data_IF_519243420093
#
_entry.id   IF_519243420093
#
_cell.length_a   1.000
_cell.length_b   1.000
_cell.length_c   1.000
_cell.angle_alpha   90.00
_cell.angle_beta   90.00
_cell.angle_gamma   90.00
#
_symmetry.space_group_name_H-M   'P 1'
#
loop_
_entity.id
_entity.type
_entity.pdbx_description
1 polymer ?
#
# COMPACT_ATOMS: atom_id res chain seq x y z
N UNK A 1 -3.76 26.59 -5.97
CA UNK A 1 -4.52 27.57 -4.33
C UNK A 1 -3.59 27.38 -3.49
N UNK A 2 -3.32 28.46 -2.35
CA UNK A 2 -2.52 28.03 -1.32
C UNK A 2 -2.89 28.99 0.09
N UNK A 3 -3.16 27.99 1.05
CA UNK A 3 -3.71 28.64 2.12
C UNK A 3 -3.14 28.39 3.37
N UNK A 4 -2.21 29.40 4.26
CA UNK A 4 -1.53 29.06 5.25
C UNK A 4 -1.96 29.91 6.20
N UNK A 5 -1.17 29.47 7.38
CA UNK A 5 -1.78 30.22 8.91
C UNK A 5 -0.67 30.14 10.17
N UNK A 6 -0.82 31.03 10.75
CA UNK A 6 0.68 31.46 11.90
C UNK A 6 0.10 31.97 12.85
N UNK A 7 0.36 31.45 13.90
CA UNK A 7 -0.33 32.25 15.70
C UNK A 7 1.04 33.29 15.49
N UNK A 8 2.30 33.68 14.60
CA UNK A 8 2.91 34.40 15.11
C UNK A 8 4.04 33.83 16.30
N UNK A 9 4.01 33.05 16.99
CA UNK A 9 5.33 32.38 18.10
C UNK A 9 5.65 31.51 17.69
N UNK A 10 5.74 31.16 16.44
CA UNK A 10 6.69 30.51 15.00
C UNK A 10 6.17 29.67 14.98
N UNK A 11 4.76 28.92 15.55
CA UNK A 11 3.77 28.08 14.78
C UNK A 11 3.42 27.88 13.73
N UNK A 12 3.40 27.67 12.78
CA UNK A 12 2.82 27.59 11.05
C UNK A 12 2.06 26.45 10.43
N UNK A 13 1.16 26.44 9.61
CA UNK A 13 0.74 25.50 9.15
C UNK A 13 0.03 25.92 7.34
N UNK A 14 0.22 25.11 6.46
CA UNK A 14 0.41 25.30 5.48
C UNK A 14 -0.09 24.30 4.36
N UNK A 15 -1.21 24.46 3.27
CA UNK A 15 -1.80 23.75 1.81
C UNK A 15 -1.36 24.56 0.66
N UNK A 16 -1.14 23.92 0.03
CA UNK A 16 -0.69 24.02 -1.41
C UNK A 16 -1.58 23.20 -2.50
N UNK A 17 -1.87 23.64 -3.41
CA UNK A 17 -3.28 22.81 -4.45
C UNK A 17 -2.98 22.91 -6.11
N UNK A 18 -3.08 22.13 -6.43
CA UNK A 18 -2.31 22.48 -8.17
C UNK A 18 -3.55 21.31 -8.90
N UNK A 19 -4.56 22.07 -9.73
CA UNK A 19 -4.75 20.87 -10.36
C UNK A 19 -4.54 21.03 -11.72
N UNK A 20 -4.71 20.40 -13.00
CA UNK A 20 -4.72 20.46 -14.39
C UNK A 20 -6.35 19.11 -14.82
N UNK A 21 -7.14 20.10 -14.80
CA UNK A 21 -8.27 19.07 -14.96
C UNK A 21 -9.24 19.63 -16.38
N UNK A 22 -9.40 18.66 -16.74
CA UNK A 22 -10.35 18.85 -18.30
C UNK A 22 -12.04 18.23 -18.55
N UNK A 23 -12.57 18.26 -19.95
CA UNK A 23 -13.28 17.64 -20.18
C UNK A 23 -14.79 17.85 -19.65
N UNK A 24 -14.68 19.02 -18.66
CA UNK A 24 -15.84 19.26 -17.93
C UNK A 24 -15.88 18.64 -15.95
N UNK A 25 -14.60 18.09 -15.79
CA UNK A 25 -14.43 17.83 -14.76
C UNK A 25 -14.71 19.01 -13.35
N UNK A 26 -15.44 19.01 -12.39
CA UNK A 26 -15.98 20.73 -11.34
C UNK A 26 -14.76 19.94 -10.22
N UNK A 27 -13.95 21.48 -9.85
CA UNK A 27 -13.30 21.24 -8.75
C UNK A 27 -13.82 22.15 -7.59
N UNK A 28 -14.93 21.90 -6.19
CA UNK A 28 -14.79 22.38 -5.09
C UNK A 28 -13.51 22.08 -4.11
N UNK A 29 -13.40 23.38 -3.28
CA UNK A 29 -12.48 23.27 -2.30
C UNK A 29 -12.87 24.43 -1.17
N UNK A 30 -12.49 23.88 -0.23
CA UNK A 30 -12.99 24.53 1.09
C UNK A 30 -11.67 24.57 2.00
N UNK A 31 -10.84 25.18 2.69
CA UNK A 31 -10.20 25.86 3.80
C UNK A 31 -10.66 26.47 4.56
N UNK A 32 -10.36 26.20 6.01
CA UNK A 32 -10.32 26.85 7.16
C UNK A 32 -9.49 27.00 8.16
N UNK A 33 -9.22 27.98 8.96
CA UNK A 33 -7.92 28.05 10.13
C UNK A 33 -8.80 28.52 11.28
N UNK A 34 -7.88 27.86 12.56
CA UNK A 34 -8.77 28.56 13.37
C UNK A 34 -7.47 27.85 14.77
N UNK A 35 -7.21 29.27 16.04
CA UNK A 35 -6.52 29.82 16.66
C UNK A 35 -7.04 29.70 18.17
N UNK A 36 -8.29 29.17 18.37
CA UNK A 36 -8.67 29.12 20.11
C UNK A 36 -8.50 28.30 20.82
N UNK A 37 -8.10 26.82 20.29
CA UNK A 37 -7.74 25.68 20.52
C UNK A 37 -6.23 25.41 20.50
N UNK A 38 -5.42 26.24 19.82
CA UNK A 38 -4.39 25.77 19.32
C UNK A 38 -4.34 26.05 17.62
N UNK A 39 -3.64 26.85 16.94
CA UNK A 39 -3.48 26.72 15.26
C UNK A 39 -3.70 25.51 14.93
N UNK A 40 -4.46 25.48 13.88
CA UNK A 40 -4.91 23.93 12.85
C UNK A 40 -5.64 24.93 11.47
N UNK A 41 -5.52 23.88 10.56
CA UNK A 41 -6.00 24.47 9.34
C UNK A 41 -7.07 22.65 8.73
N UNK A 42 -8.19 23.17 8.50
CA UNK A 42 -9.37 22.21 7.95
C UNK A 42 -9.51 22.15 6.74
N UNK A 43 -9.41 21.73 6.06
CA UNK A 43 -9.49 20.98 4.56
C UNK A 43 -10.27 20.57 3.60
N UNK A 44 -11.41 20.38 2.57
CA UNK A 44 -11.89 19.37 1.82
C UNK A 44 -12.02 20.24 0.78
N UNK A 45 -11.86 18.94 -0.05
CA UNK A 45 -11.74 19.11 -1.70
C UNK A 45 -13.05 18.28 -1.99
N UNK A 46 -13.32 17.99 -3.71
CA UNK A 46 -13.97 17.01 -4.29
C UNK A 46 -13.86 17.53 -5.95
N UNK A 47 -13.35 16.59 -6.58
CA UNK A 47 -13.57 16.24 -7.97
C UNK A 47 -14.75 15.55 -8.47
N UNK A 48 -15.45 16.09 -9.18
CA UNK A 48 -16.76 15.39 -10.34
C UNK A 48 -16.48 15.54 -11.54
N UNK A 49 -17.06 14.45 -12.12
CA UNK A 49 -17.69 14.94 -13.76
C UNK A 49 -15.86 13.85 -14.55
N UNK A 50 -16.61 13.32 -15.75
CA UNK A 50 -15.68 12.95 -16.47
C UNK A 50 -14.72 13.93 -17.17
N UNK A 51 -13.45 12.82 -17.83
CA UNK A 51 -12.16 13.89 -18.25
C UNK A 51 -10.61 13.53 -17.16
N UNK A 52 -9.63 14.13 -17.96
CA UNK A 52 -8.81 14.20 -17.05
C UNK A 52 -8.16 14.79 -15.57
N UNK A 53 -8.02 14.51 -14.70
CA UNK A 53 -7.42 14.85 -13.74
C UNK A 53 -6.37 14.54 -13.41
N UNK A 54 -5.05 15.64 -13.14
CA UNK A 54 -3.65 15.50 -11.78
C UNK A 54 -4.06 16.61 -11.39
N UNK A 55 -4.19 16.04 -9.78
CA UNK A 55 -4.49 17.03 -8.54
C UNK A 55 -3.82 16.86 -7.82
N UNK A 56 -2.92 17.88 -7.37
CA UNK A 56 -1.43 17.65 -6.42
C UNK A 56 -2.41 18.60 -4.81
N UNK A 57 -1.97 17.53 -3.99
CA UNK A 57 -2.35 18.61 -2.31
C UNK A 57 -0.85 18.83 -1.74
N UNK A 58 -0.38 19.70 -0.96
CA UNK A 58 0.58 19.63 -0.34
C UNK A 58 0.61 19.82 1.23
N UNK A 59 1.14 19.16 2.03
CA UNK A 59 0.92 19.88 3.33
C UNK A 59 2.23 20.08 4.05
N UNK A 60 2.58 20.95 4.98
CA UNK A 60 3.34 21.31 5.97
C UNK A 60 3.14 22.19 7.06
N UNK A 61 3.63 22.08 8.18
CA UNK A 61 3.68 22.14 9.53
C UNK A 61 4.66 22.04 10.06
N UNK A 62 5.17 23.54 10.78
CA UNK A 62 6.03 23.90 11.82
C UNK A 62 6.99 22.61 12.44
N UNK A 63 6.01 21.61 12.98
CA UNK A 63 6.86 20.78 13.58
C UNK A 63 7.15 19.89 12.84
N UNK A 64 7.33 20.11 11.52
CA UNK A 64 8.63 19.52 10.82
C UNK A 64 7.95 18.26 9.95
N UNK A 65 6.31 18.09 9.94
CA UNK A 65 6.18 17.26 8.79
C UNK A 65 5.63 18.06 7.90
N UNK A 66 6.15 17.10 6.41
CA UNK A 66 5.74 17.40 5.21
C UNK A 66 4.19 16.71 4.46
N UNK A 67 3.84 16.43 3.71
CA UNK A 67 2.53 15.57 3.04
C UNK A 67 2.30 15.83 1.98
N UNK A 68 1.51 14.40 1.33
CA UNK A 68 1.20 15.11 -0.18
C UNK A 68 -0.03 14.36 -0.50
N UNK A 69 -0.88 14.79 -1.54
CA UNK A 69 -1.58 13.51 -1.94
C UNK A 69 -2.47 14.26 -3.25
N UNK A 70 -2.08 12.78 -4.14
CA UNK A 70 -2.71 13.26 -5.78
C UNK A 70 -3.16 12.29 -6.01
N UNK A 71 -4.60 12.74 -6.99
CA UNK A 71 -5.19 11.94 -7.83
C UNK A 71 -4.88 12.19 -8.94
N UNK A 72 -4.95 11.25 -10.03
CA UNK A 72 -4.51 11.15 -11.29
C UNK A 72 -5.90 10.63 -11.79
N UNK A 73 -6.32 10.78 -12.90
CA UNK A 73 -6.98 9.88 -13.62
C UNK A 73 -6.91 10.59 -15.24
N UNK A 74 -6.87 9.52 -16.24
CA UNK A 74 -6.57 9.80 -17.71
C UNK A 74 -8.09 9.42 -18.25
N UNK A 75 -8.91 10.54 -18.87
CA UNK A 75 -9.87 10.08 -19.74
C UNK A 75 -11.11 9.49 -19.25
N UNK A 76 -11.37 9.40 -18.14
CA UNK A 76 -11.41 8.90 -16.96
C UNK A 76 -14.03 9.24 -18.33
N UNK A 77 -14.25 8.09 -17.35
CA UNK A 77 -15.75 8.36 -18.16
C UNK A 77 -16.37 8.59 -16.44
N UNK A 78 -16.27 8.59 -15.67
CA UNK A 78 -16.64 9.23 -14.17
C UNK A 78 -15.90 9.09 -13.00
N UNK A 79 -15.26 10.13 -12.77
CA UNK A 79 -14.27 10.75 -11.17
C UNK A 79 -15.44 10.98 -10.13
N UNK A 80 -15.73 10.33 -9.24
CA UNK A 80 -15.86 11.23 -8.00
C UNK A 80 -14.67 10.88 -6.48
N UNK A 81 -14.25 12.41 -6.57
CA UNK A 81 -12.80 12.24 -5.35
C UNK A 81 -13.26 13.18 -4.35
N UNK A 82 -12.85 13.33 -3.46
CA UNK A 82 -13.65 13.48 -1.99
C UNK A 82 -11.68 13.52 -0.91
N UNK A 83 -11.65 14.71 -0.87
CA UNK A 83 -10.17 14.43 0.04
C UNK A 83 -10.80 15.44 1.08
N UNK A 84 -10.02 15.33 2.34
CA UNK A 84 -10.06 16.27 3.32
C UNK A 84 -9.08 16.36 4.37
N UNK A 85 -8.32 17.11 5.09
CA UNK A 85 -6.84 17.20 6.16
C UNK A 85 -7.11 17.73 6.80
N UNK A 86 -6.89 17.50 7.93
CA UNK A 86 -6.56 18.00 9.20
C UNK A 86 -5.34 18.40 9.90
N UNK A 87 -5.11 19.74 9.68
CA UNK A 87 -3.28 20.15 10.44
C UNK A 87 -3.07 20.78 11.45
N UNK A 88 -2.35 20.18 12.28
CA UNK A 88 -1.88 21.43 13.49
C UNK A 88 -0.34 21.53 13.14
N UNK A 89 0.03 22.31 13.84
CA UNK A 89 1.98 22.33 13.81
C UNK A 89 2.60 21.44 13.64
N UNK A 90 2.03 20.21 14.60
CA UNK A 90 3.05 18.84 14.60
C UNK A 90 1.86 17.65 14.29
N UNK A 91 0.93 18.00 13.96
CA UNK A 91 0.28 16.57 13.43
C UNK A 91 -0.36 16.81 12.06
N UNK A 92 -0.89 15.68 11.13
CA UNK A 92 -1.58 15.67 9.90
C UNK A 92 -2.31 14.58 10.24
N UNK A 93 -3.65 14.38 10.16
CA UNK A 93 -4.41 13.66 9.30
C UNK A 93 -5.23 13.91 7.37
N UNK A 94 -5.01 12.77 7.05
CA UNK A 94 -5.33 13.29 5.81
C UNK A 94 -6.60 11.65 5.39
N UNK A 95 -7.87 12.09 4.70
CA UNK A 95 -8.50 11.27 4.36
C UNK A 95 -8.79 11.56 2.82
N UNK A 96 -8.76 9.94 1.95
CA UNK A 96 -8.92 10.70 0.59
C UNK A 96 -9.92 9.43 0.20
N UNK A 97 -10.66 9.65 -0.39
CA UNK A 97 -12.17 8.50 -0.88
C UNK A 97 -12.22 8.75 -2.35
N UNK A 98 -11.84 8.17 -3.53
CA UNK A 98 -12.38 8.41 -4.79
C UNK A 98 -12.41 6.95 -5.55
N UNK A 99 -13.64 7.35 -6.23
CA UNK A 99 -14.25 6.23 -7.05
C UNK A 99 -14.17 6.60 -8.27
N UNK A 100 -13.17 6.25 -9.47
CA UNK A 100 -12.94 6.44 -11.07
C UNK A 100 -12.95 5.06 -11.76
N UNK A 101 -13.97 5.78 -12.48
CA UNK A 101 -14.60 4.68 -13.61
C UNK A 101 -13.98 4.63 -15.35
N UNK A 102 -13.64 3.58 -15.82
CA UNK A 102 -13.34 3.75 -17.31
C UNK A 102 -12.19 4.87 -17.67
N UNK A 103 -11.40 4.41 -16.90
CA UNK A 103 -9.93 5.10 -17.33
C UNK A 103 -8.66 4.89 -17.71
N UNK A 104 -7.91 5.42 -18.55
CA UNK A 104 -6.89 4.80 -19.39
C UNK A 104 -6.05 4.62 -18.61
N UNK A 105 -5.51 5.33 -17.51
CA UNK A 105 -5.17 5.39 -16.21
C UNK A 105 -5.33 5.90 -15.15
N UNK A 106 -5.46 5.31 -13.79
CA UNK A 106 -5.29 5.95 -12.59
C UNK A 106 -4.99 5.62 -11.28
N UNK A 107 -4.57 6.90 -10.32
CA UNK A 107 -4.15 6.39 -9.30
C UNK A 107 -4.14 7.37 -8.47
N UNK A 108 -4.73 7.20 -6.79
CA UNK A 108 -4.82 7.57 -5.76
C UNK A 108 -3.65 7.29 -4.88
N UNK A 109 -3.13 8.61 -4.03
CA UNK A 109 -1.67 8.35 -3.37
C UNK A 109 -2.17 9.62 -2.57
N UNK A 110 -1.13 9.10 -1.35
CA UNK A 110 -1.38 10.13 -0.09
C UNK A 110 0.15 9.62 0.98
N UNK A 111 0.65 10.40 1.00
CA UNK A 111 2.17 10.42 1.56
C UNK A 111 2.22 11.05 2.64
N UNK A 112 3.47 11.26 3.80
CA UNK A 112 3.39 11.96 4.62
C UNK A 112 5.04 11.51 5.29
N UNK A 113 6.13 12.81 5.47
CA UNK A 113 7.46 12.45 6.26
C UNK A 113 7.49 13.17 7.57
N UNK A 114 7.42 12.54 8.35
CA UNK A 114 8.00 13.19 9.80
C UNK A 114 9.79 13.23 10.10
N UNK A 115 10.23 13.92 9.86
CA UNK A 115 12.02 13.74 10.82
C UNK A 115 12.43 12.86 10.13
N UNK A 116 12.22 11.99 8.46
CA UNK A 116 12.90 11.51 7.67
C UNK A 116 11.76 10.28 7.61
N UNK A 117 11.23 9.62 8.56
CA UNK A 117 10.63 8.73 8.89
C UNK A 117 9.04 9.19 7.74
N UNK A 118 9.31 8.24 6.81
CA UNK A 118 7.72 8.65 5.56
C UNK A 118 6.97 7.50 5.80
N UNK A 119 6.07 7.57 4.97
CA UNK A 119 4.85 6.99 4.91
C UNK A 119 3.89 6.87 3.29
N UNK A 120 3.46 6.06 2.75
CA UNK A 120 2.52 6.01 1.57
C UNK A 120 1.69 4.96 1.41
N UNK A 121 0.90 5.97 0.74
CA UNK A 121 -0.21 4.59 0.46
C UNK A 121 -0.65 5.01 -1.42
N UNK A 122 -0.39 4.39 -1.95
CA UNK A 122 -0.64 4.19 -3.14
C UNK A 122 -1.63 2.95 -3.91
N UNK A 123 -2.72 3.14 -4.89
CA UNK A 123 -3.61 2.76 -5.45
C UNK A 123 -3.51 3.05 -6.69
N UNK A 124 -3.41 2.09 -7.90
CA UNK A 124 -3.36 2.47 -9.30
C UNK A 124 -4.04 1.04 -9.98
N UNK A 125 -4.26 1.86 -11.01
CA UNK A 125 -4.61 0.95 -12.29
C UNK A 125 -4.59 1.28 -13.47
N UNK A 126 -4.31 0.23 -14.66
CA UNK A 126 -4.44 1.22 -15.95
C UNK A 126 -5.47 -0.09 -16.96
N UNK A 127 -6.43 1.36 -17.76
CA UNK A 127 -7.45 0.83 -18.53
C UNK A 127 -8.51 0.11 -17.77
N UNK A 128 -8.72 0.71 -16.48
CA UNK A 128 -9.71 0.32 -15.49
C UNK A 128 -10.41 1.23 -14.96
N UNK A 129 -11.25 0.95 -13.55
CA UNK A 129 -11.76 1.63 -12.29
C UNK A 129 -11.26 1.40 -11.01
N UNK A 130 -11.17 2.00 -10.57
CA UNK A 130 -10.53 2.04 -8.80
C UNK A 130 -11.58 2.85 -8.12
N UNK A 131 -12.28 1.97 -6.73
CA UNK A 131 -12.51 3.11 -5.45
C UNK A 131 -11.32 2.97 -4.54
N UNK A 132 -10.78 3.53 -3.90
CA UNK A 132 -10.41 3.41 -2.83
C UNK A 132 -10.63 4.83 -1.99
N UNK A 133 -10.51 4.28 -0.57
CA UNK A 133 -10.56 5.25 0.64
C UNK A 133 -8.92 5.17 1.38
N UNK A 134 -8.48 5.99 1.42
CA UNK A 134 -7.19 6.64 1.84
C UNK A 134 -7.12 7.19 3.48
N UNK A 135 -6.04 6.91 4.49
CA UNK A 135 -5.92 7.28 5.47
C UNK A 135 -4.41 7.97 5.78
N UNK A 136 -4.07 8.84 6.17
CA UNK A 136 -3.08 8.71 6.91
C UNK A 136 -3.03 9.62 7.87
N UNK A 137 -2.00 9.07 9.25
CA UNK A 137 -2.27 9.81 10.04
C UNK A 137 -0.43 10.13 10.83
N UNK A 138 -0.19 11.28 11.22
CA UNK A 138 1.14 11.72 11.65
C UNK A 138 0.60 12.43 13.06
N UNK A 139 1.03 11.77 14.07
CA UNK A 139 1.22 11.97 15.36
C UNK A 139 2.20 11.18 16.94
N UNK A 140 3.11 11.89 16.72
CA UNK A 140 4.11 10.84 17.03
C UNK A 140 4.27 9.47 17.09
N UNK A 141 3.64 9.29 16.14
CA UNK A 141 3.94 7.79 15.09
C UNK A 141 3.32 8.31 14.19
N UNK A 142 3.61 7.18 12.52
CA UNK A 142 2.82 7.50 11.20
C UNK A 142 2.36 5.81 10.85
N UNK A 143 1.00 6.35 10.60
CA UNK A 143 0.07 5.42 10.18
C UNK A 143 -0.67 5.84 8.82
N UNK A 144 -0.99 3.95 8.70
CA UNK A 144 -1.28 4.42 7.04
C UNK A 144 -3.16 3.52 7.26
N UNK A 145 -4.06 3.53 6.68
CA UNK A 145 -4.95 2.46 6.38
C UNK A 145 -5.82 2.94 4.62
N UNK A 146 -5.87 2.05 3.76
CA UNK A 146 -6.79 1.96 2.65
C UNK A 146 -7.53 1.15 2.49
N UNK A 147 -8.56 1.20 2.22
CA UNK A 147 -9.85 0.02 1.70
C UNK A 147 -9.81 0.86 -0.23
N UNK A 148 -9.72 -0.70 -0.99
CA UNK A 148 -9.40 -0.59 -2.02
C UNK A 148 -9.91 -1.53 -3.17
N UNK A 149 -11.01 -1.44 -4.15
CA UNK A 149 -10.66 -2.26 -5.09
C UNK A 149 -10.70 -1.44 -6.52
N UNK A 150 -10.21 -2.32 -6.98
CA UNK A 150 -9.45 -1.65 -8.43
C UNK A 150 -10.48 -3.06 -9.93
N UNK A 151 -10.37 -2.78 -10.71
CA UNK A 151 -10.37 -3.97 -11.91
C UNK A 151 -9.94 -3.21 -13.23
N UNK A 152 -9.10 -4.09 -13.79
CA UNK A 152 -8.60 -3.26 -14.91
C UNK A 152 -6.79 -4.20 -15.43
N UNK A 153 -6.11 -3.61 -15.84
CA UNK A 153 -4.96 -3.85 -16.52
C UNK A 153 -3.53 -3.51 -15.33
N UNK A 154 -2.79 -4.51 -14.68
CA UNK A 154 -2.34 -4.21 -13.73
C UNK A 154 -2.51 -3.44 -12.19
N UNK A 155 -3.92 -3.87 -11.80
CA UNK A 155 -4.14 -3.38 -10.30
C UNK A 155 -3.38 -3.61 -9.21
N UNK A 156 -2.96 -2.45 -8.88
CA UNK A 156 -1.63 -2.90 -7.35
C UNK A 156 -2.28 -1.67 -6.04
N UNK A 157 -1.99 -2.19 -5.52
CA UNK A 157 -2.34 -1.44 -3.77
C UNK A 157 -1.31 -1.37 -3.16
N UNK A 158 -0.32 -0.65 -2.36
CA UNK A 158 0.62 -0.54 -1.25
C UNK A 158 0.52 0.21 -0.16
N UNK A 159 0.94 -0.09 1.05
CA UNK A 159 1.33 0.75 1.66
C UNK A 159 2.34 1.14 2.53
N UNK A 160 3.62 1.86 2.85
CA UNK A 160 4.29 2.19 3.26
C UNK A 160 4.38 2.75 4.62
N UNK A 161 5.35 2.96 5.66
CA UNK A 161 5.52 3.37 7.22
C UNK A 161 6.79 3.43 7.15
N UNK A 162 7.41 4.24 7.59
CA UNK A 162 9.32 3.93 8.12
C UNK A 162 9.85 4.74 7.02
N UNK A 163 11.22 4.16 7.31
CA UNK A 163 12.10 4.70 6.50
C UNK A 163 12.52 3.80 5.06
N UNK A 164 11.60 3.39 4.87
CA UNK A 164 11.17 3.20 3.29
C UNK A 164 11.08 3.86 1.83
N UNK A 165 12.06 2.81 1.25
CA UNK A 165 11.87 3.54 -0.39
C UNK A 165 11.26 2.49 -1.55
N UNK A 166 10.50 3.04 -2.35
CA UNK A 166 9.88 2.70 -2.93
C UNK A 166 10.03 2.94 -4.37
N UNK A 167 10.10 1.71 -5.85
CA UNK A 167 10.66 1.85 -6.30
C UNK A 167 9.64 0.94 -7.51
N UNK A 168 8.69 1.83 -8.03
CA UNK A 168 7.92 0.79 -8.66
C UNK A 168 7.76 1.22 -10.27
N UNK A 169 8.32 0.19 -10.84
CA UNK A 169 8.79 -0.24 -12.37
C UNK A 169 6.70 -0.88 -13.06
N UNK A 170 6.53 -0.67 -14.72
CA UNK A 170 6.01 -1.25 -14.99
C UNK A 170 5.38 -3.03 -14.97
N UNK A 171 6.66 -3.65 -14.08
CA UNK A 171 6.47 -4.41 -13.69
C UNK A 171 7.20 -5.53 -12.90
N UNK A 172 7.39 -4.08 -12.11
CA UNK A 172 7.91 -4.43 -10.88
C UNK A 172 7.35 -3.69 -9.51
N UNK A 173 7.53 -3.87 -8.01
CA UNK A 173 7.69 -3.13 -6.91
C UNK A 173 8.33 -3.73 -6.48
N UNK A 174 9.28 -2.68 -5.86
CA UNK A 174 10.41 -2.88 -4.88
C UNK A 174 10.31 -1.63 -3.98
N UNK A 175 10.02 -2.39 -2.81
CA UNK A 175 9.61 -1.90 -1.46
C UNK A 175 10.88 -2.08 -0.43
N UNK A 176 12.09 -1.74 -0.21
CA UNK A 176 12.95 -1.65 0.89
C UNK A 176 13.34 -0.54 2.09
N UNK A 177 13.68 -1.18 3.01
CA UNK A 177 14.15 -0.16 4.32
C UNK A 177 13.65 -0.50 5.29
N UNK A 178 13.76 0.52 6.59
CA UNK A 178 13.32 0.10 7.99
C UNK A 178 11.75 0.40 8.49
N UNK A 179 11.24 -0.52 8.21
CA UNK A 179 9.46 0.04 8.65
C UNK A 179 8.38 -0.74 8.74
N UNK A 180 7.57 -0.43 8.07
CA UNK A 180 6.66 -1.50 7.52
C UNK A 180 5.93 -1.64 5.78
N UNK A 181 5.78 -2.24 5.33
CA UNK A 181 5.41 -2.61 4.39
C UNK A 181 4.23 -3.59 3.97
N UNK A 182 3.24 -3.04 3.24
CA UNK A 182 2.05 -4.49 3.02
C UNK A 182 1.54 -3.90 1.30
N UNK A 183 1.91 -4.83 0.29
CA UNK A 183 1.60 -4.70 -0.83
C UNK A 183 0.55 -5.69 -1.55
N UNK A 184 -0.34 -5.41 -2.19
CA UNK A 184 -0.79 -6.71 -3.21
C UNK A 184 -1.28 -5.87 -4.73
N UNK A 185 -0.94 -6.58 -5.93
CA UNK A 185 -0.76 -6.46 -7.00
C UNK A 185 -1.46 -7.61 -7.83
N UNK A 186 -2.27 -7.92 -9.05
CA UNK A 186 -2.79 -8.55 -9.83
C UNK A 186 -2.11 -8.35 -10.94
N UNK A 187 -1.39 -9.60 -12.15
CA UNK A 187 -1.33 -9.18 -13.23
C UNK A 187 -2.02 -9.81 -14.60
N UNK A 188 -2.98 -9.59 -15.38
CA UNK A 188 -3.81 -10.38 -16.03
C UNK A 188 -3.42 -9.90 -18.19
N UNK A 189 -2.84 -10.98 -18.64
CA UNK A 189 -2.39 -10.79 -20.07
C UNK A 189 -3.54 -10.78 -20.70
N UNK A 190 -4.40 -11.51 -20.59
CA UNK A 190 -5.68 -12.17 -21.13
C UNK A 190 -7.18 -10.82 -20.94
N UNK A 191 -7.33 -10.33 -20.10
CA UNK A 191 -7.76 -9.35 -19.74
C UNK A 191 -7.84 -8.71 -18.31
N UNK A 192 -9.10 -8.26 -17.99
CA UNK A 192 -8.75 -7.11 -17.05
C UNK A 192 -8.45 -7.90 -15.25
N UNK A 193 -7.74 -7.63 -14.58
CA UNK A 193 -7.69 -8.22 -13.38
C UNK A 193 -8.14 -7.52 -12.27
N UNK A 194 -8.90 -7.74 -11.07
CA UNK A 194 -9.10 -7.47 -10.24
C UNK A 194 -8.08 -7.76 -8.67
N UNK A 195 -8.64 -6.81 -8.03
CA UNK A 195 -7.52 -6.34 -6.50
C UNK A 195 -8.95 -6.00 -5.60
N UNK A 196 -9.12 -6.57 -4.53
CA UNK A 196 -10.13 -6.29 -3.63
C UNK A 196 -9.39 -6.47 -2.33
N UNK A 197 -8.78 -5.14 -1.48
CA UNK A 197 -8.35 -5.31 -0.34
C UNK A 197 -8.12 -4.76 0.80
N UNK A 198 -7.64 -4.46 1.86
CA UNK A 198 -8.02 -3.39 2.76
C UNK A 198 -6.36 -3.84 3.41
N UNK A 199 -5.50 -2.41 3.88
CA UNK A 199 -4.26 -2.84 3.76
C UNK A 199 -3.74 -1.85 5.11
N UNK A 200 -2.85 -1.71 6.03
CA UNK A 200 -2.35 -1.13 7.09
C UNK A 200 -0.94 -1.24 7.54
N UNK A 201 -0.50 0.13 7.82
CA UNK A 201 1.42 0.12 7.86
C UNK A 201 0.79 1.11 9.09
N UNK A 202 1.96 0.70 10.20
CA UNK A 202 2.25 1.80 10.44
C UNK A 202 4.02 1.81 11.51
N UNK A 203 4.40 2.69 11.79
CA UNK A 203 5.82 2.67 12.53
C UNK A 203 5.49 3.62 14.50
N UNK A 204 6.46 3.41 14.77
CA UNK A 204 6.43 4.00 16.28
C UNK A 204 7.29 3.63 17.37
N UNK A 205 7.02 2.86 18.30
CA UNK A 205 7.74 2.42 19.32
C UNK A 205 8.04 0.92 18.73
N UNK A 206 7.03 0.06 17.42
CA UNK A 206 7.22 -0.77 17.18
C UNK A 206 6.90 -0.47 15.57
N UNK A 207 7.23 -1.62 14.62
CA UNK A 207 6.87 -1.47 13.11
C UNK A 207 5.41 -2.94 12.81
N UNK A 208 4.67 -2.56 12.14
CA UNK A 208 3.92 -3.30 11.87
C UNK A 208 3.28 -3.40 10.30
N UNK A 209 2.45 -4.25 9.67
CA UNK A 209 1.87 -4.08 8.34
C UNK A 209 1.01 -5.18 8.66
N UNK A 210 -0.06 -5.06 7.89
CA UNK A 210 -1.38 -5.81 7.76
C UNK A 210 -2.41 -5.73 6.59
N UNK A 211 -2.73 -6.75 5.66
CA UNK A 211 -3.37 -6.94 4.85
C UNK A 211 -4.29 -7.76 4.59
N UNK A 212 -5.79 -7.58 4.28
CA UNK A 212 -6.86 -8.49 4.21
C UNK A 212 -6.83 -8.10 2.83
N UNK A 213 -6.69 -9.59 1.88
CA UNK A 213 -7.05 -9.44 0.55
C UNK A 213 -8.76 -10.47 0.45
N UNK A 214 -9.60 -9.54 0.10
CA UNK A 214 -10.70 -9.94 0.02
C UNK A 214 -10.92 -10.43 -1.29
N UNK A 215 -9.78 -10.52 -2.32
CA UNK A 215 -9.81 -11.14 -3.72
C UNK A 215 -8.97 -10.52 -4.33
N UNK A 216 -8.04 -11.52 -4.55
CA UNK A 216 -7.07 -10.72 -5.71
C UNK A 216 -7.19 -12.26 -7.09
N UNK A 217 -7.26 -11.75 -8.21
CA UNK A 217 -7.68 -12.26 -9.49
C UNK A 217 -7.24 -12.41 -11.01
N UNK A 218 -6.35 -12.94 -11.40
CA UNK A 218 -6.04 -13.35 -12.72
C UNK A 218 -6.61 -14.23 -13.54
N UNK A 219 -6.78 -14.23 -14.76
CA UNK A 219 -7.34 -15.14 -15.95
C UNK A 219 -5.87 -15.73 -16.22
N UNK A 220 -4.89 -15.04 -16.90
CA UNK A 220 -3.70 -15.76 -16.85
C UNK A 220 -2.23 -14.17 -16.83
N UNK A 221 -1.77 -14.72 -16.02
CA UNK A 221 -0.50 -13.77 -15.47
C UNK A 221 -0.30 -14.77 -14.05
N UNK A 222 -0.83 -12.91 -13.14
CA UNK A 222 -0.19 -13.17 -11.60
C UNK A 222 -0.83 -12.53 -10.69
N UNK A 223 -0.95 -13.25 -9.49
CA UNK A 223 -1.55 -12.76 -8.50
C UNK A 223 -0.43 -12.55 -7.39
N UNK A 224 -0.53 -11.83 -6.38
CA UNK A 224 0.50 -11.57 -5.26
C UNK A 224 0.39 -10.65 -4.02
N UNK A 225 0.66 -11.00 -3.13
CA UNK A 225 0.46 -10.03 -1.80
C UNK A 225 1.34 -10.37 -0.98
N UNK A 226 1.94 -9.39 -0.29
CA UNK A 226 3.24 -9.42 1.13
C UNK A 226 2.95 -8.47 1.88
N UNK A 227 3.41 -8.85 3.20
CA UNK A 227 3.09 -8.13 4.55
C UNK A 227 4.87 -7.81 5.08
N UNK A 228 5.31 -6.90 5.28
CA UNK A 228 6.90 -6.69 6.28
C UNK A 228 6.53 -5.96 7.33
N UNK A 229 7.53 -6.43 8.12
CA UNK A 229 7.99 -5.05 8.89
C UNK A 229 9.43 -5.62 9.86
N UNK A 230 10.11 -4.44 10.23
CA UNK A 230 11.35 -4.03 10.85
C UNK A 230 12.71 -3.72 9.46
N UNK A 231 13.67 -4.23 9.24
CA UNK A 231 14.22 -4.57 7.75
C UNK A 231 14.16 -5.15 6.53
N UNK A 232 13.01 -4.68 5.70
CA UNK A 232 12.83 -5.42 5.16
C UNK A 232 12.74 -5.19 3.41
N UNK A 233 13.19 -5.83 2.79
CA UNK A 233 13.26 -5.80 0.96
C UNK A 233 12.02 -7.10 0.22
N UNK A 234 11.08 -6.18 0.09
CA UNK A 234 9.75 -7.07 -0.34
C UNK A 234 9.39 -6.36 -1.58
N UNK A 235 10.11 -7.53 -2.60
CA UNK A 235 10.30 -7.35 -3.72
C UNK A 235 9.27 -8.18 -5.06
N UNK A 236 8.24 -7.18 -5.66
CA UNK A 236 7.49 -8.42 -6.82
C UNK A 236 7.74 -7.97 -7.99
N UNK A 237 8.29 -9.07 -9.24
CA UNK A 237 8.48 -8.58 -10.53
C UNK A 237 7.85 -9.58 -11.21
N UNK A 238 7.00 -9.00 -11.93
CA UNK A 238 6.56 -9.42 -12.81
C UNK A 238 6.80 -9.33 -14.49
N UNK A 239 8.45 -9.40 -14.28
CA UNK A 239 9.26 -9.36 -15.69
C UNK A 239 9.68 -10.34 -16.74
N UNK A 240 9.71 -11.80 -15.79
CA UNK A 240 10.43 -13.10 -15.50
C UNK A 240 8.64 -14.24 -16.80
N UNK A 241 9.48 -14.87 -16.79
CA UNK A 241 8.67 -16.18 -17.09
C UNK A 241 7.69 -16.46 -16.14
N UNK A 242 8.03 -16.51 -14.76
CA UNK A 242 7.44 -16.27 -13.58
C UNK A 242 7.54 -15.20 -12.50
N UNK A 243 6.43 -14.79 -12.26
CA UNK A 243 6.41 -13.94 -11.07
C UNK A 243 7.45 -14.13 -9.92
N UNK A 244 8.19 -13.41 -9.50
CA UNK A 244 9.15 -13.54 -8.43
C UNK A 244 8.43 -12.72 -7.42
N UNK A 245 7.86 -12.89 -6.05
CA UNK A 245 7.74 -12.13 -4.51
C UNK A 245 8.33 -12.62 -3.69
N UNK A 246 9.23 -11.69 -3.87
CA UNK A 246 10.91 -11.70 -2.74
C UNK A 246 10.51 -10.88 -1.71
N UNK A 247 10.83 -11.72 -0.17
CA UNK A 247 10.73 -11.11 0.72
C UNK A 247 11.55 -11.26 1.86
N UNK A 248 12.72 -10.06 1.58
CA UNK A 248 14.12 -10.56 2.66
C UNK A 248 14.12 -10.04 3.70
N UNK A 249 14.62 -10.44 5.40
CA UNK A 249 14.69 -9.43 5.93
C UNK A 249 16.32 -9.88 6.27
N UNK A 250 16.31 -8.27 7.06
CA UNK A 250 17.96 -8.24 7.73
C UNK A 250 18.04 -7.72 8.97
N UNK A 251 18.79 -8.38 9.35
CA UNK A 251 18.73 -8.14 11.18
C UNK A 251 17.05 -8.94 11.33
N UNK A 252 16.31 -7.90 12.16
CA UNK A 252 15.06 -8.20 12.98
C UNK A 252 14.02 -7.91 11.97
N UNK A 253 13.54 -9.25 11.38
CA UNK A 253 12.68 -8.44 10.35
C UNK A 253 10.77 -9.66 10.60
N UNK A 254 10.04 -9.32 10.12
CA UNK A 254 8.75 -10.53 9.95
C UNK A 254 8.27 -9.91 8.49
N UNK A 255 8.02 -10.94 7.81
CA UNK A 255 7.29 -11.25 6.64
C UNK A 255 6.33 -11.99 5.93
N UNK A 256 5.14 -12.06 5.73
CA UNK A 256 4.34 -12.86 5.23
C UNK A 256 3.88 -13.16 3.76
N UNK A 257 3.96 -14.02 2.96
CA UNK A 257 3.36 -13.75 1.28
C UNK A 257 2.40 -14.68 0.48
N UNK A 258 1.81 -14.91 0.12
CA UNK A 258 0.97 -15.24 -0.66
C UNK A 258 1.14 -14.77 -2.58
N UNK A 259 0.88 -16.13 -3.29
CA UNK A 259 1.16 -15.48 -4.64
C UNK A 259 0.98 -16.83 -5.69
N UNK A 260 0.31 -16.26 -6.71
CA UNK A 260 -0.08 -17.89 -7.50
C UNK A 260 -0.21 -17.06 -9.03
N UNK A 261 1.16 -18.12 -9.85
CA UNK A 261 0.84 -17.59 -11.47
C UNK A 261 0.31 -18.96 -12.28
N UNK A 262 -0.15 -17.93 -13.25
CA UNK A 262 0.31 -19.09 -14.25
C UNK A 262 -1.57 -18.72 -14.81
N UNK A 263 -2.48 -19.97 -14.91
CA UNK A 263 -4.24 -20.22 -15.43
C UNK A 263 -4.80 -19.90 -14.19
N UNK A 264 -5.82 -18.74 -14.31
CA UNK A 264 -7.49 -19.25 -13.32
C UNK A 264 -6.70 -18.18 -11.92
N UNK A 265 -5.98 -17.61 -11.43
CA UNK A 265 -5.21 -17.62 -10.48
C UNK A 265 -6.52 -16.75 -9.38
N UNK A 266 -6.35 -17.19 -8.09
CA UNK A 266 -7.23 -16.79 -7.28
C UNK A 266 -6.44 -16.63 -5.84
N UNK A 267 -6.17 -15.83 -5.39
CA UNK A 267 -5.48 -15.30 -3.87
C UNK A 267 -6.74 -14.69 -2.71
N UNK A 268 -7.11 -15.36 -1.34
CA UNK A 268 -7.88 -14.55 -0.13
C UNK A 268 -6.99 -14.87 0.92
N UNK A 269 -7.23 -13.93 2.31
CA UNK A 269 -6.74 -14.49 3.24
C UNK A 269 -5.90 -13.02 3.99
N UNK A 270 -5.60 -13.23 5.09
CA UNK A 270 -4.99 -11.84 5.49
C UNK A 270 -3.77 -12.06 5.95
N UNK A 271 -2.68 -11.17 5.40
CA UNK A 271 -1.17 -11.33 5.93
C UNK A 271 -1.17 -10.23 7.06
N UNK A 272 -0.40 -10.54 8.04
CA UNK A 272 0.05 -9.72 9.14
C UNK A 272 1.85 -10.09 9.45
N UNK A 273 2.75 -9.19 9.63
CA UNK A 273 4.00 -9.19 10.26
C UNK A 273 3.89 -8.04 10.83
N UNK A 274 4.77 -8.43 12.25
CA UNK A 274 5.60 -7.16 13.50
C UNK A 274 6.70 -7.18 13.66
N UNK A 275 7.15 -6.05 13.95
CA UNK A 275 8.51 -6.35 14.99
C UNK A 275 7.86 -5.42 16.22
N UNK A 276 8.61 -6.00 17.59
CA UNK A 276 8.35 -5.17 18.89
C UNK A 276 9.19 -5.08 19.67
N UNK A 277 9.69 -4.85 20.82
CA UNK A 277 10.61 -5.50 22.09
C UNK A 277 10.32 -6.59 22.39
N UNK A 278 9.33 -7.12 22.32
CA UNK A 278 8.73 -8.44 22.89
C UNK A 278 9.15 -9.20 22.07
N UNK A 279 9.68 -9.41 20.77
CA UNK A 279 9.52 -10.59 19.41
C UNK A 279 9.18 -9.83 18.33
N UNK A 280 9.28 -10.42 17.45
CA UNK A 280 9.41 -11.01 15.40
C UNK A 280 8.11 -11.45 15.72
N UNK A 281 6.72 -11.29 14.41
CA UNK A 281 5.98 -12.23 14.51
C UNK A 281 5.55 -12.47 13.12
N UNK A 282 5.25 -12.87 12.00
CA UNK A 282 4.35 -12.72 10.79
C UNK A 282 3.47 -13.93 10.60
N UNK A 283 2.03 -13.83 9.95
CA UNK A 283 1.41 -14.86 9.58
C UNK A 283 0.43 -14.52 8.34
N UNK A 284 0.35 -15.84 8.25
CA UNK A 284 -0.87 -16.00 6.67
C UNK A 284 -2.11 -16.16 7.47
N UNK A 285 -3.59 -15.66 7.43
CA UNK A 285 -4.49 -16.35 8.16
C UNK A 285 -5.22 -17.01 7.09
N UNK A 286 -6.41 -17.57 6.84
CA UNK A 286 -7.19 -17.76 5.99
C UNK A 286 -7.03 -17.50 4.46
N UNK A 287 -5.89 -18.23 4.08
CA UNK A 287 -5.26 -18.10 2.93
C UNK A 287 -5.66 -19.35 2.15
N UNK A 288 -6.65 -19.04 1.24
CA UNK A 288 -6.53 -19.45 -0.34
C UNK A 288 -5.67 -19.13 -1.31
N UNK A 289 -5.34 -20.05 -1.46
CA UNK A 289 -4.61 -19.84 -2.82
C UNK A 289 -4.37 -20.80 -4.00
N UNK A 290 -5.06 -20.40 -5.17
CA UNK A 290 -5.27 -21.73 -6.47
C UNK A 290 -5.08 -20.85 -7.74
N UNK A 291 -4.69 -21.65 -8.81
CA UNK A 291 -4.72 -22.05 -9.80
C UNK A 291 -5.27 -23.00 -10.87
N UNK A 292 -5.04 -22.85 -11.76
CA UNK A 292 -5.97 -24.34 -12.99
C UNK A 292 -4.30 -24.87 -13.46
N UNK A 293 -3.55 -24.08 -13.88
CA UNK A 293 -1.95 -24.66 -14.08
C UNK A 293 -1.09 -23.25 -14.01
N UNK A 294 -0.20 -23.91 -13.10
CA UNK A 294 0.90 -22.85 -13.03
C UNK A 294 1.92 -23.30 -11.57
N UNK A 295 2.20 -22.22 -10.78
CA UNK A 295 2.25 -22.94 -9.39
C UNK A 295 1.98 -21.41 -8.44
N UNK A 296 1.66 -22.31 -7.57
CA UNK A 296 0.87 -21.59 -6.07
C UNK A 296 1.86 -21.58 -4.67
N UNK A 297 1.68 -20.74 -3.98
CA UNK A 297 2.95 -20.71 -2.80
C UNK A 297 2.19 -19.29 -1.84
N UNK A 298 2.43 -20.36 -0.41
CA UNK A 298 2.64 -19.20 0.50
C UNK A 298 3.68 -19.53 1.93
N UNK A 299 4.23 -18.37 2.34
CA UNK A 299 5.06 -18.71 3.36
C UNK A 299 4.97 -17.40 4.58
N UNK A 300 5.77 -17.35 5.63
CA UNK A 300 5.70 -16.27 6.65
C UNK A 300 7.08 -17.00 7.27
N UNK A 301 7.85 -15.57 7.68
CA UNK A 301 9.20 -15.76 8.09
C UNK A 301 9.46 -14.91 9.22
N UNK A 302 10.07 -14.89 10.62
CA UNK A 302 10.09 -13.75 11.66
C UNK A 302 11.97 -13.95 11.99
N UNK A 303 12.51 -13.20 12.97
CA UNK A 303 13.76 -13.34 13.05
C UNK A 303 14.76 -12.90 12.70
N UNK A 304 15.83 -12.95 12.94
CA UNK A 304 17.50 -12.39 12.71
C UNK A 304 17.29 -12.77 10.89
N UNK A 305 16.56 -12.77 10.30
CA UNK A 305 16.35 -12.90 9.13
C UNK A 305 17.72 -12.56 8.55
N UNK A 306 18.35 -13.22 7.17
CA UNK A 306 19.70 -12.58 6.30
C UNK A 306 19.52 -13.39 5.22
N UNK A 307 18.29 -13.95 4.72
CA UNK A 307 17.57 -14.47 3.79
C UNK A 307 16.39 -14.46 3.25
N UNK A 308 15.93 -14.49 2.46
CA UNK A 308 15.08 -14.01 1.18
C UNK A 308 14.19 -15.03 1.51
N UNK A 309 13.16 -14.80 1.65
CA UNK A 309 11.91 -15.93 1.16
C UNK A 309 11.46 -15.64 -0.19
N UNK A 310 12.38 -16.61 -0.79
CA UNK A 310 12.34 -17.31 -2.51
C UNK A 310 10.75 -18.22 -2.81
N UNK A 311 9.86 -17.36 -2.93
CA UNK A 311 8.77 -18.40 -3.41
C UNK A 311 8.39 -19.08 -4.58
N UNK A 312 9.86 -18.94 -5.66
CA UNK A 312 9.94 -19.99 -6.58
C UNK A 312 10.24 -21.45 -6.12
N UNK A 313 11.65 -21.10 -5.35
CA UNK A 313 12.62 -21.92 -5.12
C UNK A 313 12.29 -22.80 -3.56
N UNK A 314 10.76 -22.72 -3.22
CA UNK A 314 9.88 -22.97 -1.99
C UNK A 314 11.45 -22.86 -0.52
N UNK A 315 12.53 -21.96 -0.54
CA UNK A 315 13.78 -22.05 0.26
C UNK A 315 13.07 -20.28 1.09
N UNK A 316 13.05 -21.94 2.33
CA UNK A 316 13.22 -20.52 3.23
C UNK A 316 14.68 -20.95 4.38
N UNK A 317 15.43 -19.49 4.05
CA UNK A 317 16.75 -20.39 4.99
C UNK A 317 16.49 -19.14 6.46
N UNK A 318 16.94 -19.33 6.92
CA UNK A 318 17.32 -17.98 8.20
C UNK A 318 18.56 -17.99 8.80
N UNK A 319 18.90 -16.95 9.18
CA UNK A 319 20.19 -17.18 10.64
C UNK A 319 20.27 -17.61 11.48
N UNK A 320 20.81 -16.97 12.99
CA UNK A 320 20.45 -17.45 14.10
C UNK A 320 19.27 -16.90 14.29
N UNK A 321 18.40 -17.44 15.59
CA UNK A 321 17.01 -16.65 16.15
C UNK A 321 16.52 -16.52 14.74
N UNK A 322 16.19 -17.52 13.77
CA UNK A 322 14.99 -17.22 12.71
C UNK A 322 14.03 -18.21 12.83
N UNK A 323 12.79 -17.90 12.73
CA UNK A 323 11.82 -18.82 12.13
C UNK A 323 11.07 -18.84 10.84
N UNK A 324 10.24 -20.15 10.17
CA UNK A 324 9.83 -19.90 9.28
C UNK A 324 8.91 -21.22 8.57
N UNK A 325 8.27 -20.53 7.66
CA UNK A 325 7.04 -21.93 7.35
C UNK A 325 6.41 -21.34 5.83
N UNK A 326 6.78 -22.59 4.76
CA UNK A 326 6.19 -22.22 3.54
C UNK A 326 5.75 -23.55 2.93
N UNK A 327 4.56 -22.96 1.77
CA UNK A 327 3.93 -23.87 1.07
C UNK A 327 4.36 -23.68 -0.61
N UNK A 328 4.29 -24.89 -1.18
CA UNK A 328 4.26 -24.40 -2.61
C UNK A 328 3.59 -25.90 -3.23
N UNK A 329 3.13 -25.84 -4.14
CA UNK A 329 2.39 -26.27 -5.14
C UNK A 329 2.41 -26.17 -6.71
N UNK A 330 2.78 -26.70 -7.27
CA UNK A 330 3.24 -27.17 -8.70
C UNK A 330 2.72 -27.85 -9.69
N UNK A 331 2.06 -27.46 -10.42
CA UNK A 331 1.53 -28.44 -12.12
C UNK A 331 0.05 -28.32 -12.14
N UNK A 332 -1.09 -28.87 -12.04
CA UNK A 332 -2.33 -28.87 -12.30
C UNK A 332 -3.03 -28.57 -11.54
N UNK A 333 -4.13 -27.82 -11.45
CA UNK A 333 -5.46 -27.58 -10.31
C UNK A 333 -4.81 -27.62 -9.24
N UNK A 334 -3.39 -26.13 -8.46
CA UNK A 334 -2.95 -26.33 -7.54
C UNK A 334 -3.96 -25.30 -6.81
N UNK A 335 -3.63 -25.74 -5.37
CA UNK A 335 -4.86 -24.87 -4.30
C UNK A 335 -3.89 -25.32 -2.74
N UNK A 336 -3.77 -24.29 -2.02
CA UNK A 336 -3.18 -24.06 -1.22
C UNK A 336 -4.26 -23.64 -0.05
N UNK A 337 -4.92 -24.26 1.19
CA UNK A 337 -5.72 -23.42 2.17
C UNK A 337 -5.23 -23.88 3.56
N UNK A 338 -5.34 -22.60 3.96
CA UNK A 338 -4.81 -22.73 5.54
C UNK A 338 -5.55 -22.08 6.64
N UNK A 339 -5.90 -22.24 7.27
CA UNK A 339 -6.47 -21.61 8.64
C UNK A 339 -5.51 -20.44 9.41
N UNK A 340 -4.08 -20.82 9.71
CA UNK A 340 -3.19 -20.65 9.40
C UNK A 340 -1.70 -21.20 9.56
N UNK A 341 -0.85 -19.84 8.94
CA UNK A 341 0.78 -20.10 8.07
C UNK A 341 1.30 -19.12 9.52
N UNK A 342 1.89 -19.74 10.46
CA UNK A 342 2.59 -18.25 11.09
C UNK A 342 4.03 -18.95 11.44
N UNK A 343 5.24 -17.52 11.54
CA UNK A 343 6.09 -17.85 12.27
C UNK A 343 6.74 -16.80 13.41
N UNK A 344 7.59 -17.16 14.51
CA UNK A 344 7.80 -15.73 15.07
C UNK A 344 8.90 -16.37 16.18
N UNK A 345 9.49 -15.48 17.06
CA UNK A 345 10.99 -15.23 17.80
C UNK A 345 10.36 -14.80 18.87
N UNK A 346 10.17 -15.33 20.22
CA UNK A 346 9.43 -14.51 21.45
C UNK A 346 8.24 -14.74 21.47
#
# INVERSE_FOLDING_TARGET
MQFSASDGGGNSVSISESYNVDNGVEVWGQSSAAFGEGLKIDDRRRFTGPGNIYAVQEYAGSGGYVGMSYIYAEDAAHTLARGSAHLTPGALGVVQDASIRDAGACAVVSTANQGGRGTMQHASVWDGSLDSRQTIGVDGGIATSQDTQMVGDLPTAFGTAGYMDVNLGPSNLKIEGEGAAVAVSSLDLAGPAEVDCNLATGTGNSAWAYGKIRSAESDLGAVGAAAGAGKIDLEADWTGDLPELYIDGYGEAAAAGVGAIGVNNEIRGTLAASTTDAGTSASGREIEASNREGAVVAAAAAGGLGIGVDLQNGFIGGGAEAAGVGVLAEGRRNWIESENLAAGTG
#
